data_IF_430276140092
#
_entry.id   IF_430276140092
#
_cell.length_a   1.000
_cell.length_b   1.000
_cell.length_c   1.000
_cell.angle_alpha   90.00
_cell.angle_beta   90.00
_cell.angle_gamma   90.00
#
_symmetry.space_group_name_H-M   'P 1'
#
loop_
_entity.id
_entity.type
_entity.pdbx_description
1 polymer ?
#
# COMPACT_ATOMS: atom_id res chain seq x y z
N UNK A 1 79.08 67.48 44.56
CA UNK A 1 78.72 65.91 44.73
C UNK A 1 77.81 65.15 43.71
N UNK A 2 77.71 63.87 43.17
CA UNK A 2 78.50 63.24 42.51
C UNK A 2 77.54 63.62 40.88
N UNK A 3 78.39 62.90 39.66
CA UNK A 3 79.52 61.85 39.51
C UNK A 3 78.95 61.16 38.45
N UNK A 4 79.58 61.24 37.17
CA UNK A 4 79.92 60.02 35.84
C UNK A 4 80.27 60.44 34.87
N UNK A 5 80.95 59.46 33.98
CA UNK A 5 81.59 59.18 32.98
C UNK A 5 83.18 58.73 32.53
N UNK A 6 83.26 57.56 32.38
CA UNK A 6 83.38 57.06 31.24
C UNK A 6 85.29 57.55 30.97
N UNK A 7 86.17 56.05 31.12
CA UNK A 7 86.66 55.51 29.59
C UNK A 7 88.14 55.94 28.88
N UNK A 8 88.70 55.79 28.57
CA UNK A 8 89.48 53.98 28.13
C UNK A 8 90.76 54.23 27.79
N UNK A 9 91.83 53.45 27.53
CA UNK A 9 92.85 52.59 26.36
C UNK A 9 93.99 52.54 27.27
N UNK A 10 94.95 51.44 27.04
CA UNK A 10 95.45 50.87 25.39
C UNK A 10 96.13 49.38 25.79
N UNK A 11 95.75 48.62 25.00
CA UNK A 11 96.07 47.67 23.99
C UNK A 11 97.88 47.04 25.01
N UNK A 12 98.28 46.07 25.02
CA UNK A 12 98.75 45.18 23.59
C UNK A 12 99.15 43.38 24.23
N UNK A 13 98.72 42.51 23.09
CA UNK A 13 99.56 41.98 21.84
C UNK A 13 98.84 40.56 21.72
N UNK A 14 98.17 39.80 20.80
CA UNK A 14 99.10 39.48 19.28
C UNK A 14 98.45 38.27 19.22
N UNK A 15 97.90 38.01 18.06
CA UNK A 15 98.14 37.33 16.74
C UNK A 15 98.89 35.68 16.90
N UNK A 16 98.23 34.82 16.86
CA UNK A 16 97.80 33.56 15.99
C UNK A 16 96.35 33.20 16.04
N UNK A 17 96.19 32.24 15.18
CA UNK A 17 95.13 31.57 14.74
C UNK A 17 94.03 32.35 14.13
N UNK A 18 94.13 32.80 13.10
CA UNK A 18 93.16 33.65 12.01
C UNK A 18 92.81 32.54 10.85
N UNK A 19 93.46 31.31 10.33
CA UNK A 19 93.65 30.73 9.57
C UNK A 19 92.89 29.55 9.46
N UNK A 20 92.34 28.78 10.56
CA UNK A 20 91.66 27.56 11.19
C UNK A 20 89.94 27.67 11.64
N UNK A 21 89.61 29.26 11.40
CA UNK A 21 88.38 28.99 11.44
C UNK A 21 87.27 29.51 10.34
N UNK A 22 87.89 29.90 9.26
CA UNK A 22 87.28 29.77 8.16
C UNK A 22 86.97 28.78 7.75
N UNK A 23 87.60 27.51 7.48
CA UNK A 23 87.41 26.58 6.77
C UNK A 23 86.32 25.65 7.73
N UNK A 24 86.19 25.31 8.89
CA UNK A 24 84.90 24.63 9.70
C UNK A 24 83.65 25.29 9.86
N UNK A 25 83.50 27.32 8.89
CA UNK A 25 82.45 27.39 8.90
C UNK A 25 81.92 27.35 7.59
N UNK A 26 82.68 26.85 7.02
CA UNK A 26 81.98 26.14 5.24
C UNK A 26 81.97 25.27 5.24
N UNK A 27 82.66 24.09 6.04
CA UNK A 27 82.24 22.88 6.15
C UNK A 27 81.08 22.76 7.07
N UNK A 28 80.71 23.54 8.16
CA UNK A 28 79.20 23.28 9.14
C UNK A 28 77.89 23.84 7.89
N UNK A 29 78.34 25.05 7.33
CA UNK A 29 77.12 25.22 6.08
C UNK A 29 76.99 24.79 5.05
N UNK A 30 78.35 24.01 4.77
CA UNK A 30 77.66 22.40 3.78
C UNK A 30 77.26 21.85 3.96
N UNK A 31 77.47 21.10 5.38
CA UNK A 31 76.76 20.14 6.11
C UNK A 31 75.64 20.25 6.63
N UNK A 32 75.39 21.59 6.70
CA UNK A 32 73.44 22.30 7.07
C UNK A 32 72.77 22.20 5.91
N UNK A 33 73.70 22.69 4.64
CA UNK A 33 72.78 22.31 3.58
C UNK A 33 72.58 21.41 3.12
N UNK A 34 73.55 20.25 3.14
CA UNK A 34 73.16 19.01 2.78
C UNK A 34 72.19 18.61 3.05
N UNK A 35 72.07 18.61 4.58
CA UNK A 35 70.96 17.89 5.47
C UNK A 35 69.67 19.05 5.66
N UNK A 36 69.64 19.90 4.79
CA UNK A 36 68.73 21.06 4.52
C UNK A 36 67.90 20.68 3.37
N UNK A 37 68.48 20.17 2.10
CA UNK A 37 68.15 19.36 1.35
C UNK A 37 67.13 18.43 0.92
N UNK A 38 65.94 18.90 0.74
CA UNK A 38 64.70 18.01 0.36
C UNK A 38 64.18 16.68 0.70
N UNK A 39 63.59 16.61 1.87
CA UNK A 39 62.17 16.12 2.45
C UNK A 39 61.77 16.94 1.25
N UNK A 40 61.32 15.69 0.13
CA UNK A 40 60.15 16.20 -1.00
C UNK A 40 59.09 16.41 -0.89
N UNK A 41 59.43 17.86 -0.80
CA UNK A 41 57.92 18.44 0.24
C UNK A 41 56.01 18.13 -0.86
N UNK A 42 56.54 17.69 -1.98
CA UNK A 42 55.63 17.09 -2.96
C UNK A 42 55.68 15.82 -2.44
N UNK A 43 56.71 14.61 -1.94
CA UNK A 43 56.60 13.53 -1.38
C UNK A 43 55.93 13.17 0.10
N UNK A 44 56.05 14.60 0.82
CA UNK A 44 54.84 14.60 2.19
C UNK A 44 53.77 15.01 1.91
N UNK A 45 53.73 15.90 1.08
CA UNK A 45 52.46 15.87 0.60
C UNK A 45 51.33 15.31 -0.19
N UNK A 46 51.78 14.33 -0.84
CA UNK A 46 50.93 13.00 -1.42
C UNK A 46 50.85 11.90 -0.38
N UNK A 47 51.92 12.21 0.52
CA UNK A 47 52.00 11.10 1.67
C UNK A 47 50.62 11.36 2.69
N UNK A 48 50.18 12.59 3.00
CA UNK A 48 49.41 13.57 3.88
C UNK A 48 47.83 12.72 3.06
N UNK A 49 47.69 13.29 1.49
CA UNK A 49 46.62 12.79 1.16
C UNK A 49 46.47 11.85 0.99
N UNK A 50 47.23 10.62 0.60
CA UNK A 50 47.01 9.56 1.22
C UNK A 50 46.64 9.23 2.45
N UNK A 51 47.09 9.90 3.45
CA UNK A 51 46.36 9.47 4.68
C UNK A 51 44.84 10.06 5.17
N UNK A 52 44.64 11.30 4.23
CA UNK A 52 43.20 11.77 4.31
C UNK A 52 41.74 10.83 3.12
N UNK A 53 43.04 10.25 2.28
CA UNK A 53 41.81 9.50 1.39
C UNK A 53 41.61 8.04 1.94
N UNK A 54 42.55 7.40 2.59
CA UNK A 54 42.83 6.33 3.41
C UNK A 54 41.76 6.36 4.87
N UNK A 55 41.35 7.54 5.57
CA UNK A 55 40.77 8.33 6.54
C UNK A 55 39.26 8.58 6.08
N UNK A 56 38.99 8.73 4.87
CA UNK A 56 37.57 8.80 4.13
C UNK A 56 37.22 8.06 3.68
N UNK A 57 38.07 6.89 3.10
CA UNK A 57 37.72 5.72 3.13
C UNK A 57 37.26 4.92 4.08
N UNK A 58 38.07 4.90 5.42
CA UNK A 58 37.33 4.05 6.12
C UNK A 58 36.28 4.68 6.89
N UNK A 59 36.21 6.01 6.68
CA UNK A 59 35.06 6.64 7.15
C UNK A 59 33.68 6.09 6.52
N UNK A 60 33.58 5.86 5.57
CA UNK A 60 32.59 5.64 4.35
C UNK A 60 32.79 4.20 4.74
N UNK A 61 33.42 3.28 4.44
CA UNK A 61 33.53 1.67 4.62
C UNK A 61 32.33 1.35 6.40
N UNK A 62 32.95 2.03 7.32
CA UNK A 62 32.09 2.64 8.21
C UNK A 62 31.18 2.65 8.64
N UNK A 63 30.67 4.11 7.61
CA UNK A 63 28.89 4.19 7.59
C UNK A 63 28.42 3.26 6.57
N UNK A 64 28.67 2.35 5.32
CA UNK A 64 28.38 1.09 4.75
C UNK A 64 28.10 -0.13 5.57
N UNK A 65 28.73 -0.20 6.74
CA UNK A 65 28.24 -1.45 7.43
C UNK A 65 27.61 -0.89 8.60
N UNK A 66 27.36 0.47 9.06
CA UNK A 66 26.12 0.82 9.74
C UNK A 66 24.72 0.96 9.12
N UNK A 67 24.97 1.30 7.50
CA UNK A 67 23.88 1.16 7.15
C UNK A 67 23.02 -0.50 6.56
N UNK A 68 24.40 -0.96 6.53
CA UNK A 68 23.60 -2.57 6.05
C UNK A 68 23.06 -2.84 7.79
N UNK A 69 23.48 -2.76 9.12
CA UNK A 69 22.72 -2.87 9.96
C UNK A 69 21.42 -2.24 10.28
N UNK A 70 21.47 -0.83 10.11
CA UNK A 70 19.55 -0.60 9.73
C UNK A 70 19.37 -1.19 8.89
N UNK A 71 19.57 -1.30 7.81
CA UNK A 71 18.49 -2.01 6.81
C UNK A 71 18.16 -3.08 7.21
N UNK A 72 18.57 -3.81 7.72
CA UNK A 72 18.75 -5.61 8.20
C UNK A 72 18.06 -5.13 9.45
N UNK A 73 17.82 -4.20 10.28
CA UNK A 73 16.52 -3.98 11.28
C UNK A 73 15.60 -3.44 10.46
N UNK A 74 15.91 -2.64 9.73
CA UNK A 74 14.46 -1.93 8.81
C UNK A 74 13.68 -3.43 8.23
N UNK A 75 13.95 -4.35 7.51
CA UNK A 75 13.57 -5.41 6.69
C UNK A 75 12.94 -6.04 7.64
N UNK A 76 13.64 -6.37 8.96
CA UNK A 76 12.93 -7.39 10.08
C UNK A 76 11.88 -6.61 10.77
N UNK A 77 12.05 -5.37 10.15
CA UNK A 77 10.10 -4.98 10.74
C UNK A 77 8.91 -5.53 9.93
N UNK A 78 7.53 -5.35 10.75
CA UNK A 78 6.46 -6.19 9.65
C UNK A 78 6.18 -5.18 8.72
N UNK A 79 5.72 -5.24 7.95
CA UNK A 79 5.47 -4.79 6.58
C UNK A 79 4.11 -3.96 7.25
N UNK A 80 4.03 -2.72 6.44
CA UNK A 80 2.98 -1.86 6.77
C UNK A 80 1.57 -2.12 6.02
N UNK A 81 0.83 -2.22 6.63
CA UNK A 81 -1.08 -2.76 5.66
C UNK A 81 -1.05 -1.98 4.84
N UNK A 82 -1.23 -3.17 3.50
CA UNK A 82 -1.67 -3.06 2.40
C UNK A 82 -2.13 -1.74 2.28
N UNK A 83 -3.13 -0.74 1.49
CA UNK A 83 -4.21 -0.33 1.15
C UNK A 83 -5.31 -1.11 0.94
N UNK A 84 -5.40 -2.21 0.55
CA UNK A 84 -6.68 -2.90 -0.16
C UNK A 84 -6.90 -3.71 1.89
N UNK A 85 -6.02 -3.97 2.28
CA UNK A 85 -6.13 -4.38 3.58
C UNK A 85 -6.87 -2.86 4.68
N UNK A 86 -6.38 -1.79 4.50
CA UNK A 86 -7.03 -0.46 4.80
C UNK A 86 -8.35 -0.37 4.44
N UNK A 87 -8.78 -0.01 3.27
CA UNK A 87 -9.70 -0.02 2.97
C UNK A 87 -10.84 -1.38 3.30
N UNK A 88 -10.43 -2.64 3.19
CA UNK A 88 -11.54 -3.23 3.59
C UNK A 88 -11.70 -3.07 5.27
N UNK A 89 -10.28 -3.03 5.82
CA UNK A 89 -11.07 -2.61 8.00
C UNK A 89 -11.88 -1.13 7.54
N UNK A 90 -12.10 -0.20 7.18
CA UNK A 90 -12.44 0.49 7.04
C UNK A 90 -14.13 0.68 6.52
N UNK A 91 -14.32 -0.36 5.65
CA UNK A 91 -15.31 -0.81 5.07
C UNK A 91 -16.04 -1.51 6.25
N UNK A 92 -15.62 -2.45 7.16
CA UNK A 92 -15.70 -3.32 8.01
C UNK A 92 -16.63 -2.15 9.00
N UNK A 93 -15.84 -1.79 9.36
CA UNK A 93 -15.83 -0.59 10.35
C UNK A 93 -17.35 0.50 10.01
N UNK A 94 -17.37 0.80 9.03
CA UNK A 94 -18.11 1.46 8.70
C UNK A 94 -20.04 0.69 8.06
N UNK A 95 -19.75 -0.36 8.10
CA UNK A 95 -20.57 -1.68 8.13
C UNK A 95 -21.37 -1.93 9.51
N UNK A 96 -20.73 -1.52 10.80
CA UNK A 96 -20.93 -2.01 12.36
C UNK A 96 -21.10 0.00 12.52
N UNK A 97 -20.80 0.52 11.99
CA UNK A 97 -21.17 2.19 12.40
C UNK A 97 -22.83 2.60 12.36
N UNK A 98 -23.27 1.48 11.66
CA UNK A 98 -25.07 1.79 11.60
C UNK A 98 -25.55 3.26 11.60
N UNK A 99 -25.72 3.18 9.84
CA UNK A 99 -26.21 4.67 9.56
C UNK A 99 -28.08 4.15 9.84
N UNK A 100 -28.28 3.38 10.00
CA UNK A 100 -29.76 3.09 10.59
C UNK A 100 -30.61 3.93 10.79
N UNK A 101 -30.19 4.78 11.68
CA UNK A 101 -30.75 6.10 12.21
C UNK A 101 -31.36 7.03 11.39
N UNK A 102 -30.34 7.60 10.16
CA UNK A 102 -29.81 8.92 9.66
C UNK A 102 -31.00 8.83 8.24
N UNK A 103 -31.05 7.66 7.40
CA UNK A 103 -31.88 7.50 6.07
C UNK A 103 -32.74 6.62 6.36
N UNK A 104 -33.96 6.65 5.57
CA UNK A 104 -34.95 5.65 5.87
C UNK A 104 -34.59 4.28 4.72
N UNK A 105 -35.44 3.05 4.62
CA UNK A 105 -35.15 2.12 4.03
C UNK A 105 -35.11 2.19 2.69
N UNK A 106 -35.64 3.50 1.64
CA UNK A 106 -35.78 3.42 0.29
C UNK A 106 -34.56 4.49 -0.01
N UNK A 107 -33.65 4.89 0.89
CA UNK A 107 -33.03 6.08 0.79
C UNK A 107 -31.52 5.31 1.08
N UNK A 108 -30.12 6.05 0.73
CA UNK A 108 -29.18 5.80 1.26
C UNK A 108 -28.11 7.25 1.29
N UNK A 109 -27.17 7.14 2.19
CA UNK A 109 -26.53 8.58 2.59
C UNK A 109 -25.35 9.06 1.71
N UNK A 110 -25.70 9.97 1.36
CA UNK A 110 -24.79 10.95 0.28
C UNK A 110 -22.71 10.76 0.81
N UNK A 111 -23.08 10.58 2.00
CA UNK A 111 -21.49 10.80 3.04
C UNK A 111 -21.28 12.18 2.57
N UNK A 112 -20.28 12.06 3.32
CA UNK A 112 -19.52 13.66 3.26
C UNK A 112 -19.63 14.18 4.84
N UNK A 113 -19.57 15.60 4.56
CA UNK A 113 -19.22 16.01 5.69
C UNK A 113 -20.70 16.33 6.56
N UNK A 114 -21.20 16.77 5.04
CA UNK A 114 -23.20 17.07 5.39
C UNK A 114 -24.01 15.76 5.34
N UNK A 115 -24.54 15.60 6.21
CA UNK A 115 -25.81 14.39 5.88
C UNK A 115 -26.70 14.66 5.21
N UNK A 116 -26.49 14.03 4.08
CA UNK A 116 -28.00 14.19 3.18
C UNK A 116 -28.13 12.33 2.47
N UNK A 117 -29.39 12.23 2.68
CA UNK A 117 -30.20 11.13 2.48
C UNK A 117 -30.52 11.26 1.00
N UNK A 118 -30.55 10.15 0.25
CA UNK A 118 -31.23 10.44 -1.68
C UNK A 118 -31.81 8.99 -1.41
N UNK A 119 -32.94 9.15 -2.45
CA UNK A 119 -33.95 7.73 -2.79
C UNK A 119 -32.92 6.97 -3.47
N UNK A 120 -33.22 5.49 -3.44
CA UNK A 120 -32.16 4.28 -4.19
C UNK A 120 -32.03 4.46 -5.68
N UNK A 121 -33.32 4.94 -6.00
CA UNK A 121 -33.60 5.10 -7.62
C UNK A 121 -32.88 6.54 -8.10
N UNK A 122 -32.86 7.16 -7.16
CA UNK A 122 -31.52 8.27 -7.78
C UNK A 122 -30.17 8.68 -8.22
N UNK A 123 -29.87 7.00 -7.57
CA UNK A 123 -28.39 6.69 -7.80
C UNK A 123 -28.20 6.45 -8.78
N UNK A 124 -26.79 6.56 -9.68
CA UNK A 124 -26.28 6.18 -10.61
C UNK A 124 -27.56 6.53 -12.07
N UNK A 125 -28.87 7.20 -11.72
CA UNK A 125 -29.45 7.85 -12.49
C UNK A 125 -29.36 8.96 -13.69
N UNK A 126 -27.95 9.66 -13.70
CA UNK A 126 -27.64 10.48 -14.54
C UNK A 126 -27.80 11.80 -14.17
N UNK A 127 -28.16 12.01 -12.59
CA UNK A 127 -28.44 13.48 -12.54
C UNK A 127 -27.86 13.50 -10.99
N UNK A 128 -27.07 14.97 -10.55
CA UNK A 128 -26.53 15.02 -9.24
C UNK A 128 -27.26 15.15 -8.19
N UNK A 129 -27.79 14.39 -7.44
CA UNK A 129 -28.61 14.12 -6.26
C UNK A 129 -28.65 14.97 -5.02
N UNK A 130 -27.24 14.38 -5.07
CA UNK A 130 -26.27 14.56 -3.39
C UNK A 130 -25.63 15.51 -4.12
N UNK A 131 -25.74 16.43 -2.94
CA UNK A 131 -24.82 18.01 -3.18
C UNK A 131 -23.44 17.90 -3.13
N UNK A 132 -22.81 16.75 -3.28
CA UNK A 132 -21.62 16.71 -3.14
C UNK A 132 -21.05 16.13 -4.65
N UNK A 133 -22.54 15.62 -5.13
CA UNK A 133 -22.34 14.79 -6.68
C UNK A 133 -22.16 13.29 -6.54
N UNK A 134 -21.92 12.66 -5.24
CA UNK A 134 -21.12 11.20 -4.86
C UNK A 134 -22.15 10.26 -5.24
N UNK A 135 -23.24 10.32 -5.43
CA UNK A 135 -24.16 9.45 -6.31
C UNK A 135 -24.12 9.09 -8.01
N UNK A 136 -23.71 10.01 -8.24
CA UNK A 136 -23.12 10.11 -9.40
C UNK A 136 -21.56 9.46 -10.20
N UNK A 137 -20.92 9.82 -9.12
CA UNK A 137 -19.36 9.27 -9.25
C UNK A 137 -18.73 7.47 -9.92
N UNK A 138 -17.86 7.98 -10.40
CA UNK A 138 -17.81 6.80 -11.99
C UNK A 138 -17.25 5.54 -10.59
N UNK A 139 -17.36 5.91 -9.06
CA UNK A 139 -16.55 4.32 -8.16
C UNK A 139 -17.74 4.13 -7.89
N UNK A 140 -18.82 4.34 -7.28
CA UNK A 140 -20.18 4.30 -6.95
C UNK A 140 -20.63 3.68 -8.00
N UNK A 141 -21.00 3.90 -9.32
CA UNK A 141 -21.81 3.91 -10.31
C UNK A 141 -20.52 2.70 -11.31
N UNK A 142 -19.82 2.24 -10.63
CA UNK A 142 -19.16 1.03 -11.40
C UNK A 142 -19.50 -0.12 -11.87
N UNK A 143 -19.82 -0.59 -12.83
CA UNK A 143 -20.02 -2.07 -13.55
C UNK A 143 -18.89 -2.87 -13.55
N UNK A 144 -18.10 -2.58 -12.44
CA UNK A 144 -16.94 -3.97 -12.51
C UNK A 144 -17.47 -5.25 -11.73
N UNK A 145 -18.35 -4.93 -10.27
CA UNK A 145 -19.31 -6.03 -9.93
C UNK A 145 -20.03 -6.92 -10.77
N UNK A 146 -20.58 -6.43 -11.85
CA UNK A 146 -21.30 -7.01 -12.89
C UNK A 146 -20.83 -6.99 -14.36
N UNK A 147 -19.77 -7.31 -15.04
CA UNK A 147 -18.72 -7.19 -15.50
C UNK A 147 -19.19 -8.56 -16.68
N UNK A 148 -19.57 -9.07 -17.65
CA UNK A 148 -19.85 -10.11 -18.04
C UNK A 148 -18.68 -10.65 -18.18
N UNK A 149 -18.53 -12.24 -17.49
CA UNK A 149 -17.56 -12.73 -17.55
C UNK A 149 -17.08 -13.13 -15.96
N UNK A 150 -17.37 -12.24 -14.94
CA UNK A 150 -16.86 -12.14 -13.80
C UNK A 150 -17.54 -12.80 -13.03
N UNK A 151 -16.75 -14.31 -12.27
CA UNK A 151 -16.87 -15.38 -11.80
C UNK A 151 -16.72 -14.93 -10.27
N UNK A 152 -17.51 -15.20 -9.48
CA UNK A 152 -17.50 -15.58 -7.99
C UNK A 152 -17.93 -16.40 -7.48
N UNK A 153 -16.87 -17.08 -6.61
CA UNK A 153 -16.59 -18.00 -6.08
C UNK A 153 -16.46 -18.31 -4.53
N UNK A 154 -17.45 -18.98 -3.67
CA UNK A 154 -17.57 -19.39 -2.30
C UNK A 154 -17.82 -20.09 -1.96
N UNK A 155 -17.74 -20.86 -0.39
CA UNK A 155 -18.32 -21.58 0.04
C UNK A 155 -19.82 -21.45 0.74
N UNK A 156 -20.85 -21.96 0.25
CA UNK A 156 -22.18 -22.12 1.11
C UNK A 156 -22.37 -23.07 2.02
N UNK A 157 -22.89 -22.20 3.06
CA UNK A 157 -23.04 -22.71 4.40
C UNK A 157 -24.73 -22.79 4.40
N UNK A 158 -25.30 -23.55 4.41
CA UNK A 158 -27.21 -23.42 4.86
C UNK A 158 -27.29 -23.85 6.01
N UNK A 159 -28.02 -22.97 6.60
CA UNK A 159 -28.73 -22.71 8.12
C UNK A 159 -30.49 -23.23 8.04
N UNK A 160 -30.88 -23.53 7.08
CA UNK A 160 -32.19 -24.07 6.59
C UNK A 160 -32.87 -24.31 5.50
N UNK A 161 -33.87 -24.38 4.78
CA UNK A 161 -34.42 -24.83 3.55
C UNK A 161 -34.07 -26.14 2.83
N UNK A 162 -32.91 -26.53 3.54
CA UNK A 162 -32.12 -27.90 2.54
C UNK A 162 -31.08 -28.13 3.67
N UNK A 163 -31.24 -29.49 3.66
CA UNK A 163 -30.25 -30.03 4.44
C UNK A 163 -29.23 -30.53 3.92
N UNK A 164 -28.12 -30.52 3.69
CA UNK A 164 -27.03 -30.83 3.07
C UNK A 164 -25.35 -29.82 3.55
N UNK A 165 -24.33 -30.88 3.07
CA UNK A 165 -22.99 -30.53 3.61
C UNK A 165 -22.54 -28.72 2.88
N UNK A 166 -22.00 -28.15 3.51
CA UNK A 166 -21.51 -27.34 2.83
C UNK A 166 -20.70 -27.36 1.14
N UNK A 167 -20.81 -26.28 0.66
CA UNK A 167 -20.49 -26.58 -0.80
C UNK A 167 -20.46 -25.70 -1.84
N UNK A 168 -18.79 -25.29 -2.35
CA UNK A 168 -18.64 -24.32 -3.57
C UNK A 168 -19.48 -23.84 -4.27
N UNK A 169 -19.87 -22.85 -4.24
CA UNK A 169 -20.69 -22.09 -5.22
C UNK A 169 -19.88 -21.33 -6.31
N UNK A 170 -20.37 -21.19 -7.23
CA UNK A 170 -19.89 -20.31 -8.39
C UNK A 170 -20.85 -19.17 -9.17
N UNK A 171 -20.70 -18.22 -8.79
CA UNK A 171 -21.78 -17.15 -9.69
C UNK A 171 -21.18 -16.68 -10.77
N UNK A 172 -21.59 -16.91 -12.44
CA UNK A 172 -21.22 -16.00 -13.54
C UNK A 172 -21.78 -15.32 -14.08
N UNK A 173 -21.28 -14.29 -14.31
CA UNK A 173 -22.12 -13.32 -14.95
C UNK A 173 -22.04 -13.40 -16.13
N UNK A 174 -23.27 -13.70 -16.92
CA UNK A 174 -23.55 -14.36 -18.35
C UNK A 174 -23.46 -13.06 -19.15
N UNK A 175 -24.51 -11.73 -18.62
CA UNK A 175 -24.72 -10.84 -19.53
C UNK A 175 -25.25 -9.97 -18.70
N UNK A 176 -25.08 -8.34 -18.78
CA UNK A 176 -25.53 -7.03 -18.38
C UNK A 176 -25.96 -6.21 -19.24
N UNK A 177 -27.11 -5.44 -18.87
CA UNK A 177 -28.16 -4.79 -19.48
C UNK A 177 -28.26 -3.45 -19.06
N UNK A 178 -28.01 -2.46 -19.20
CA UNK A 178 -28.31 -1.00 -18.47
C UNK A 178 -29.44 -0.96 -19.57
N UNK A 179 -30.56 -0.10 -18.73
CA UNK A 179 -31.50 0.93 -19.65
C UNK A 179 -31.41 2.32 -19.35
N UNK A 180 -31.25 3.12 -20.79
CA UNK A 180 -30.82 4.53 -20.87
C UNK A 180 -32.11 5.17 -19.85
N UNK A 181 -33.00 5.09 -20.13
CA UNK A 181 -34.24 6.14 -19.22
C UNK A 181 -33.60 5.25 -17.71
N UNK A 182 -33.52 4.20 -17.54
CA UNK A 182 -33.52 4.01 -15.97
C UNK A 182 -32.22 3.44 -15.83
N UNK A 183 -31.21 4.38 -15.15
CA UNK A 183 -30.24 3.43 -15.58
C UNK A 183 -29.50 3.39 -13.54
N UNK A 184 -30.20 3.31 -12.83
CA UNK A 184 -30.66 3.27 -11.09
C UNK A 184 -30.67 2.05 -11.26
N UNK A 185 -30.18 0.76 -12.02
CA UNK A 185 -30.21 -0.38 -11.82
C UNK A 185 -29.53 -0.73 -13.20
N UNK A 186 -28.67 -1.72 -12.90
CA UNK A 186 -28.23 -2.94 -14.15
C UNK A 186 -29.43 -3.99 -14.38
N UNK A 187 -29.70 -4.80 -15.18
CA UNK A 187 -30.42 -5.87 -15.19
C UNK A 187 -29.69 -6.82 -15.44
N UNK A 188 -28.76 -7.92 -15.20
CA UNK A 188 -27.82 -9.10 -14.83
C UNK A 188 -28.55 -10.22 -15.16
N UNK A 189 -28.13 -11.39 -16.16
CA UNK A 189 -27.86 -12.89 -16.36
C UNK A 189 -26.77 -13.42 -16.28
N UNK A 190 -27.08 -14.00 -15.21
CA UNK A 190 -25.81 -15.09 -14.18
C UNK A 190 -26.17 -16.57 -14.22
N UNK A 191 -25.51 -17.51 -14.54
CA UNK A 191 -25.30 -19.14 -13.98
C UNK A 191 -24.64 -19.34 -13.06
N UNK A 192 -25.30 -19.90 -12.24
CA UNK A 192 -25.02 -20.61 -10.57
C UNK A 192 -24.93 -21.94 -10.69
N UNK A 193 -23.58 -22.00 -10.43
CA UNK A 193 -23.09 -23.56 -10.67
C UNK A 193 -22.49 -23.60 -9.11
N UNK A 194 -22.91 -25.08 -8.20
CA UNK A 194 -23.11 -25.65 -6.87
C UNK A 194 -22.16 -27.10 -7.36
N UNK A 195 -20.81 -27.05 -6.63
CA UNK A 195 -20.24 -28.21 -6.42
C UNK A 195 -20.47 -29.35 -5.47
N UNK A 196 -21.54 -30.06 -5.81
CA UNK A 196 -22.06 -30.85 -4.45
C UNK A 196 -21.65 -32.30 -3.85
N UNK A 197 -21.13 -32.12 -2.72
CA UNK A 197 -20.46 -34.09 -2.83
C UNK A 197 -21.87 -35.10 -3.04
N UNK A 198 -22.09 -36.14 -3.20
CA UNK A 198 -22.98 -36.82 -3.79
C UNK A 198 -22.38 -37.89 -2.32
N UNK A 199 -23.37 -39.42 -2.10
CA UNK A 199 -23.34 -40.16 -0.93
C UNK A 199 -22.13 -40.86 -1.34
N UNK A 200 -21.49 -40.93 -2.57
CA UNK A 200 -20.52 -41.72 -2.65
C UNK A 200 -18.92 -40.95 -2.54
N UNK A 201 -19.23 -39.90 -2.19
CA UNK A 201 -17.98 -38.13 -1.98
C UNK A 201 -17.77 -38.18 -3.35
N UNK A 202 -18.61 -38.35 -4.37
CA UNK A 202 -18.21 -38.09 -5.88
C UNK A 202 -19.06 -36.33 -5.96
N UNK A 203 -18.17 -35.18 -6.56
CA UNK A 203 -18.64 -33.95 -6.64
C UNK A 203 -19.78 -34.24 -7.94
N UNK A 204 -20.87 -33.63 -7.34
CA UNK A 204 -21.80 -33.32 -9.09
C UNK A 204 -22.15 -32.17 -8.59
N UNK A 205 -22.12 -31.66 -9.68
CA UNK A 205 -21.92 -30.40 -10.46
C UNK A 205 -23.35 -30.03 -10.93
N UNK A 206 -23.60 -29.09 -10.02
CA UNK A 206 -25.37 -28.48 -10.42
C UNK A 206 -25.09 -27.45 -10.63
N UNK A 207 -26.28 -26.75 -12.14
CA UNK A 207 -25.97 -25.66 -12.53
C UNK A 207 -27.56 -25.24 -12.71
N UNK A 208 -27.86 -23.82 -12.68
CA UNK A 208 -29.05 -23.16 -13.33
C UNK A 208 -28.95 -21.41 -13.41
N UNK A 209 -29.71 -21.37 -14.40
CA UNK A 209 -29.49 -20.19 -14.91
C UNK A 209 -30.58 -19.45 -14.11
N UNK A 210 -30.07 -18.20 -13.62
CA UNK A 210 -30.31 -16.87 -12.84
C UNK A 210 -30.72 -15.70 -13.73
N UNK A 211 -31.38 -14.88 -13.37
CA UNK A 211 -31.89 -13.28 -13.66
C UNK A 211 -32.07 -12.42 -12.17
N UNK A 212 -32.05 -11.29 -12.65
CA UNK A 212 -32.18 -10.10 -11.58
C UNK A 212 -31.53 -8.70 -12.20
N UNK A 213 -31.32 -8.17 -11.45
CA UNK A 213 -30.28 -6.78 -11.21
C UNK A 213 -29.88 -6.52 -10.05
N UNK A 214 -29.04 -5.29 -10.59
CA UNK A 214 -27.62 -4.70 -9.26
C UNK A 214 -28.55 -3.46 -9.33
N UNK A 215 -27.97 -2.98 -7.81
CA UNK A 215 -29.07 -2.07 -7.20
C UNK A 215 -27.66 -0.97 -6.65
N UNK A 216 -27.21 -0.26 -7.35
CA UNK A 216 -26.20 0.94 -7.61
C UNK A 216 -26.30 1.23 -5.99
N UNK A 217 -26.80 1.83 -5.82
CA UNK A 217 -27.73 2.72 -4.02
C UNK A 217 -27.03 0.93 -2.99
N UNK A 218 -27.76 0.25 -2.93
CA UNK A 218 -27.44 -0.54 -1.97
C UNK A 218 -25.88 -1.01 -2.17
N UNK A 219 -25.32 -1.24 -3.78
CA UNK A 219 -23.83 -2.57 -4.23
C UNK A 219 -24.36 -3.65 -3.91
N UNK A 220 -25.61 -4.26 -4.31
CA UNK A 220 -26.40 -5.44 -4.20
C UNK A 220 -27.16 -5.92 -5.21
N UNK A 221 -26.40 -6.75 -5.88
CA UNK A 221 -26.50 -8.05 -7.23
C UNK A 221 -27.78 -8.85 -6.39
N UNK A 222 -28.77 -8.80 -7.31
CA UNK A 222 -29.72 -9.89 -6.87
C UNK A 222 -29.91 -11.21 -7.80
N UNK A 223 -30.61 -11.94 -7.52
CA UNK A 223 -30.71 -13.23 -8.81
C UNK A 223 -31.85 -13.59 -8.33
N UNK A 224 -32.51 -14.54 -9.31
CA UNK A 224 -33.23 -15.39 -9.31
C UNK A 224 -33.22 -16.43 -10.00
N UNK A 225 -34.03 -17.70 -9.97
CA UNK A 225 -34.32 -18.33 -11.27
C UNK A 225 -34.30 -18.00 -12.23
N UNK A 226 -34.58 -18.63 -13.65
CA UNK A 226 -34.97 -17.91 -14.64
C UNK A 226 -36.49 -18.70 -14.82
N UNK A 227 -37.41 -18.40 -15.24
CA UNK A 227 -38.99 -18.78 -15.42
C UNK A 227 -38.96 -19.82 -16.11
N UNK A 228 -39.71 -21.59 -15.79
CA UNK A 228 -40.06 -22.71 -15.68
C UNK A 228 -38.59 -23.78 -15.53
N UNK A 229 -37.76 -22.91 -14.48
CA UNK A 229 -36.63 -23.68 -13.83
C UNK A 229 -37.52 -24.46 -12.36
N UNK A 230 -37.25 -25.28 -11.40
CA UNK A 230 -37.54 -26.37 -10.75
C UNK A 230 -36.93 -25.74 -9.39
N UNK A 231 -35.96 -24.64 -9.20
CA UNK A 231 -35.15 -23.54 -8.80
C UNK A 231 -36.44 -22.78 -7.83
N UNK A 232 -36.27 -22.89 -6.50
CA UNK A 232 -37.04 -21.66 -6.02
C UNK A 232 -36.07 -21.11 -4.68
N UNK A 233 -34.96 -20.99 -4.97
CA UNK A 233 -33.66 -20.07 -4.17
C UNK A 233 -33.48 -19.22 -4.74
N UNK A 234 -33.38 -17.68 -4.68
CA UNK A 234 -32.67 -16.79 -4.97
C UNK A 234 -31.06 -16.64 -4.49
N UNK A 235 -30.23 -15.39 -4.77
CA UNK A 235 -29.09 -15.04 -4.32
C UNK A 235 -29.13 -13.51 -4.44
N UNK A 236 -28.55 -13.29 -2.86
CA UNK A 236 -28.81 -11.61 -2.41
C UNK A 236 -26.70 -11.19 -2.36
N UNK A 237 -26.42 -10.74 -3.24
CA UNK A 237 -25.11 -10.06 -2.76
C UNK A 237 -24.64 -9.25 -2.40
N UNK A 238 -24.27 -8.49 -1.24
CA UNK A 238 -23.60 -7.38 -1.16
C UNK A 238 -22.48 -6.95 -1.26
N UNK A 239 -21.59 -5.66 -2.12
CA UNK A 239 -20.62 -5.41 -2.25
C UNK A 239 -20.21 -4.61 -1.29
N UNK A 240 -19.96 -5.04 0.21
CA UNK A 240 -19.28 -4.16 1.41
C UNK A 240 -18.54 -4.12 2.06
N UNK A 241 -17.79 -5.03 1.29
CA UNK A 241 -16.46 -4.89 2.22
C UNK A 241 -15.77 -4.17 1.39
N UNK A 242 -15.58 -3.35 0.66
CA UNK A 242 -14.80 -2.17 0.37
C UNK A 242 -13.82 -1.98 -0.58
N UNK A 243 -14.06 -3.70 -1.57
CA UNK A 243 -13.79 -3.95 -3.23
C UNK A 243 -15.05 -4.10 -3.90
N UNK A 244 -14.71 -4.78 -4.90
CA UNK A 244 -15.64 -4.74 -6.10
C UNK A 244 -15.86 -6.71 -6.29
N UNK A 245 -14.53 -7.07 -5.61
CA UNK A 245 -13.79 -8.50 -5.67
C UNK A 245 -14.45 -9.23 -4.37
N UNK A 246 -15.25 -8.88 -3.55
CA UNK A 246 -16.08 -9.58 -2.53
C UNK A 246 -16.84 -9.62 -1.96
N UNK A 247 -17.84 -10.28 -1.70
CA UNK A 247 -19.08 -9.59 -1.33
C UNK A 247 -19.65 -11.09 -0.27
N UNK A 248 -20.54 -10.22 0.38
CA UNK A 248 -21.49 -11.19 1.63
C UNK A 248 -22.32 -11.18 0.67
N UNK A 249 -23.00 -12.86 0.54
CA UNK A 249 -24.11 -12.75 0.31
C UNK A 249 -24.74 -14.29 1.10
N UNK A 250 -26.47 -14.09 0.63
CA UNK A 250 -27.19 -14.70 0.99
C UNK A 250 -28.47 -15.56 0.21
N UNK A 251 -28.55 -16.54 0.61
CA UNK A 251 -29.52 -17.83 -0.72
C UNK A 251 -30.77 -17.23 0.37
N UNK A 252 -32.00 -17.08 -0.59
CA UNK A 252 -33.00 -16.78 0.11
C UNK A 252 -34.09 -17.46 -0.93
N UNK A 253 -35.34 -17.75 0.11
CA UNK A 253 -36.25 -18.19 -1.04
C UNK A 253 -37.03 -17.11 -1.33
N UNK A 254 -36.92 -17.30 -2.39
CA UNK A 254 -37.99 -16.10 -3.78
C UNK A 254 -39.13 -15.71 -3.44
N UNK A 255 -39.99 -15.96 -2.82
CA UNK A 255 -40.80 -15.68 -2.32
C UNK A 255 -41.45 -14.89 -0.98
N UNK A 256 -40.94 -15.77 0.17
CA UNK A 256 -40.77 -14.95 1.27
C UNK A 256 -39.77 -14.31 1.76
N UNK A 257 -38.73 -14.20 0.79
CA UNK A 257 -37.02 -13.87 1.08
C UNK A 257 -36.84 -14.41 2.93
N UNK A 258 -36.99 -15.77 3.16
CA UNK A 258 -36.33 -15.85 3.83
C UNK A 258 -35.07 -16.36 3.61
N UNK A 259 -34.24 -16.43 4.51
CA UNK A 259 -32.81 -17.25 4.82
C UNK A 259 -32.70 -17.98 4.72
N UNK A 260 -32.05 -19.05 4.07
CA UNK A 260 -31.76 -20.60 3.45
C UNK A 260 -30.26 -20.49 4.36
N UNK A 261 -29.16 -20.20 4.16
CA UNK A 261 -27.92 -19.80 4.09
C UNK A 261 -27.19 -18.61 3.80
N UNK A 262 -25.79 -19.05 3.33
CA UNK A 262 -24.91 -17.80 3.85
C UNK A 262 -23.55 -18.09 2.43
N UNK A 263 -23.16 -17.24 1.81
CA UNK A 263 -21.70 -17.96 1.25
C UNK A 263 -21.59 -16.19 1.13
N UNK A 264 -20.00 -16.26 1.37
CA UNK A 264 -18.85 -14.82 1.03
C UNK A 264 -18.19 -15.78 -0.23
N UNK A 265 -18.24 -14.58 -1.03
CA UNK A 265 -17.47 -14.96 -2.64
C UNK A 265 -16.43 -14.21 -2.73
N UNK A 266 -15.77 -14.64 -3.49
CA UNK A 266 -14.31 -14.01 -3.71
C UNK A 266 -14.63 -13.81 -5.68
N UNK A 267 -14.14 -12.90 -6.47
CA UNK A 267 -14.34 -13.04 -7.50
C UNK A 267 -12.64 -13.76 -8.27
N UNK A 268 -12.79 -14.96 -8.74
CA UNK A 268 -11.83 -15.67 -9.61
C UNK A 268 -11.55 -15.32 -10.85
#
# INVERSE_FOLDING_TARGET
>A
RPGQHLAPTVRTRGLQNKLTMLGSYILLLGVAAVLGSRVDREFMKDHINNYRVESQNLHVDHLEEEFEEVEEEFENLSDLPDTTTMRRLRARVRNLEDHHDLCNDHEVPCGGEIPQCVGTLLVCDGHKDCNNGRDEEDYVCALTPIHVGSTYRGLATWSDCRIGPPHYTSITIAATKTVEFFKARAYVKAVVTGEIPDDKHEISLRSYNARGYFDFARRRLVLAPEPGQHHHLGIACRFNLGDYDHADCTIREILSLHECGSLRVERT
#
